data_IF_540102852689
#
_entry.id   IF_540102852689
#
_cell.length_a   1.000
_cell.length_b   1.000
_cell.length_c   1.000
_cell.angle_alpha   90.00
_cell.angle_beta   90.00
_cell.angle_gamma   90.00
#
_symmetry.space_group_name_H-M   'P 1'
#
loop_
_entity.id
_entity.type
_entity.pdbx_description
1 polymer ?
#
# COMPACT_ATOMS: atom_id res chain seq x y z
N UNK A 1 -2.44 -7.48 -8.45
CA UNK A 1 -3.94 -8.05 -7.82
C UNK A 1 -3.71 -9.43 -7.18
N UNK A 2 -4.20 -9.84 -6.16
CA UNK A 2 -4.00 -10.69 -5.74
C UNK A 2 -4.66 -12.36 -6.52
N UNK A 3 -3.73 -13.50 -7.00
CA UNK A 3 -4.33 -14.57 -7.69
C UNK A 3 -4.33 -14.18 -9.06
N UNK A 4 -3.10 -12.81 -9.13
CA UNK A 4 -2.96 -12.77 -11.12
C UNK A 4 -2.10 -13.97 -11.42
N UNK A 5 -1.07 -14.56 -10.50
CA UNK A 5 -0.32 -15.80 -10.72
C UNK A 5 -0.81 -16.98 -10.67
N UNK A 6 -0.76 -18.19 -11.27
CA UNK A 6 -1.22 -19.48 -11.34
C UNK A 6 -1.00 -20.48 -9.86
N UNK A 7 0.35 -19.44 -9.33
CA UNK A 7 0.55 -20.58 -8.07
C UNK A 7 0.70 -19.23 -6.91
N UNK A 8 0.16 -20.10 -5.83
CA UNK A 8 0.22 -19.08 -4.69
C UNK A 8 2.02 -18.61 -4.33
N UNK A 9 2.01 -17.79 -3.45
CA UNK A 9 3.20 -17.00 -3.52
C UNK A 9 2.80 -16.68 -2.22
N UNK A 10 4.34 -16.37 -1.49
CA UNK A 10 4.82 -15.96 -0.13
C UNK A 10 5.69 -14.83 -0.22
N UNK A 11 5.98 -14.17 0.24
CA UNK A 11 6.55 -12.96 -0.06
C UNK A 11 6.96 -12.31 1.55
N UNK A 12 8.15 -12.50 1.79
CA UNK A 12 9.04 -11.53 2.98
C UNK A 12 9.49 -10.96 2.75
N UNK A 13 9.23 -9.38 2.82
CA UNK A 13 10.33 -8.53 2.44
C UNK A 13 11.07 -7.39 3.84
N UNK A 14 12.13 -7.49 4.21
CA UNK A 14 12.80 -6.72 5.40
C UNK A 14 13.88 -5.87 4.81
N UNK A 15 13.37 -4.64 5.34
CA UNK A 15 14.22 -2.94 4.89
C UNK A 15 14.55 -2.33 6.08
N UNK A 16 16.14 -2.17 5.74
CA UNK A 16 16.47 -1.24 7.34
C UNK A 16 17.13 -0.09 6.34
N UNK A 17 17.09 1.14 6.48
CA UNK A 17 17.81 2.10 5.88
C UNK A 17 18.96 2.73 6.76
N UNK A 18 19.69 3.09 6.84
CA UNK A 18 21.23 3.85 7.62
C UNK A 18 21.43 2.90 8.82
N UNK A 19 22.13 1.81 8.43
CA UNK A 19 23.07 1.12 9.91
C UNK A 19 23.61 1.33 10.54
N UNK A 20 23.44 1.53 11.48
CA UNK A 20 24.08 2.13 12.53
C UNK A 20 23.74 3.46 12.99
N UNK A 21 22.02 4.22 12.67
CA UNK A 21 21.65 4.91 13.34
C UNK A 21 20.33 4.34 14.57
N UNK A 22 20.25 4.94 15.20
CA UNK A 22 19.12 4.59 16.29
C UNK A 22 17.83 5.33 15.16
N UNK A 23 16.69 4.79 15.82
CA UNK A 23 15.56 4.75 15.02
C UNK A 23 15.65 5.59 13.53
N UNK A 24 16.64 4.49 13.34
CA UNK A 24 16.32 4.74 11.56
C UNK A 24 15.25 3.45 10.77
N UNK A 25 14.87 3.89 9.64
CA UNK A 25 13.71 3.55 8.76
C UNK A 25 13.45 2.50 8.56
N UNK A 26 12.87 1.29 9.19
CA UNK A 26 12.51 -0.02 8.86
C UNK A 26 11.34 -0.61 8.63
N UNK A 27 11.17 -1.10 7.47
CA UNK A 27 10.13 -1.89 6.85
C UNK A 27 10.04 -3.04 7.03
N UNK A 28 9.19 -3.76 7.53
CA UNK A 28 8.63 -5.65 7.43
C UNK A 28 7.52 -5.95 6.92
N UNK A 29 7.31 -6.76 5.88
CA UNK A 29 6.16 -6.89 4.91
C UNK A 29 6.07 -8.90 5.08
N UNK A 30 5.14 -9.55 5.55
CA UNK A 30 4.54 -10.63 5.05
C UNK A 30 3.57 -10.53 4.44
N UNK A 31 3.56 -11.08 2.81
CA UNK A 31 1.95 -11.34 1.78
C UNK A 31 2.18 -13.01 1.76
N UNK A 32 1.20 -13.31 1.74
CA UNK A 32 0.53 -14.34 1.01
C UNK A 32 -0.39 -14.15 -0.25
N UNK A 33 -0.18 -14.61 -1.73
CA UNK A 33 -1.17 -14.35 -2.76
C UNK A 33 -1.37 -15.62 -2.86
N UNK A 34 -3.12 -15.92 -3.83
CA UNK A 34 -2.84 -17.22 -4.14
C UNK A 34 -4.34 -17.36 -5.11
N UNK A 35 -4.32 -18.18 -6.20
CA UNK A 35 -6.09 -18.24 -6.55
C UNK A 35 -6.54 -19.25 -5.75
N UNK A 36 -8.28 -18.86 -5.09
CA UNK A 36 -9.25 -19.15 -4.71
C UNK A 36 -9.61 -20.21 -5.51
N UNK A 37 -10.20 -19.73 -6.77
CA UNK A 37 -11.07 -20.51 -7.89
C UNK A 37 -10.49 -19.55 -9.05
N UNK A 38 -10.87 -20.59 -9.99
CA UNK A 38 -10.59 -19.47 -11.86
C UNK A 38 -10.06 -18.38 -11.94
N UNK A 39 -11.47 -17.39 -11.45
CA UNK A 39 -11.70 -16.34 -12.01
C UNK A 39 -11.33 -15.71 -10.55
N UNK A 40 -10.56 -16.02 -9.69
CA UNK A 40 -10.43 -15.30 -8.02
C UNK A 40 -9.36 -15.45 -7.47
N UNK A 41 -8.89 -14.59 -6.27
CA UNK A 41 -7.51 -14.50 -5.91
C UNK A 41 -8.24 -14.11 -4.88
N UNK A 42 -6.83 -14.45 -3.64
CA UNK A 42 -7.10 -13.80 -2.45
C UNK A 42 -5.69 -13.29 -1.76
N UNK A 43 -5.57 -12.59 -1.05
CA UNK A 43 -4.41 -12.12 -0.48
C UNK A 43 -4.48 -11.96 0.97
N UNK A 44 -3.32 -12.03 1.43
CA UNK A 44 -2.93 -10.90 3.14
C UNK A 44 -1.72 -10.04 3.15
N UNK A 45 -1.90 -9.08 3.87
CA UNK A 45 -0.48 -8.89 3.94
C UNK A 45 -0.50 -8.04 5.37
N UNK A 46 0.45 -8.37 6.03
CA UNK A 46 0.77 -8.07 7.37
C UNK A 46 2.28 -7.30 6.93
N UNK A 47 2.59 -5.52 7.82
CA UNK A 47 3.55 -5.22 7.43
C UNK A 47 3.49 -4.30 9.23
N UNK A 48 4.97 -3.86 9.01
CA UNK A 48 4.93 -3.00 10.36
C UNK A 48 6.11 -2.31 9.57
N UNK A 49 6.02 -0.78 9.72
CA UNK A 49 7.04 0.23 9.37
C UNK A 49 7.02 1.24 10.41
N UNK A 50 8.31 1.25 10.69
CA UNK A 50 8.57 2.27 11.83
C UNK A 50 9.74 3.20 11.30
N UNK A 51 9.85 4.65 11.35
CA UNK A 51 10.32 5.47 10.84
C UNK A 51 10.32 7.28 11.75
N UNK A 52 11.72 6.51 12.76
CA UNK A 52 12.02 7.44 13.93
C UNK A 52 10.86 6.98 15.20
N UNK A 53 10.33 8.23 15.23
CA UNK A 53 9.23 8.16 16.33
C UNK A 53 7.73 7.72 15.98
N UNK A 54 7.87 7.38 14.64
CA UNK A 54 6.61 7.27 14.26
C UNK A 54 6.12 5.58 13.64
N UNK A 55 5.55 4.88 14.10
CA UNK A 55 5.52 3.49 13.89
C UNK A 55 4.03 3.22 12.82
N UNK A 56 3.78 2.45 12.01
CA UNK A 56 2.65 1.77 11.88
C UNK A 56 2.57 0.19 11.49
N UNK A 57 1.76 -0.46 12.18
CA UNK A 57 1.41 -1.82 12.15
C UNK A 57 0.00 -1.77 11.45
N UNK A 58 0.21 -2.86 10.57
CA UNK A 58 -1.06 -3.34 10.12
C UNK A 58 -1.37 -4.72 9.10
N UNK A 59 -2.74 -5.20 9.18
CA UNK A 59 -3.11 -5.96 8.40
C UNK A 59 -3.81 -5.91 6.90
N UNK A 60 -4.01 -6.51 5.93
CA UNK A 60 -4.92 -6.53 4.77
C UNK A 60 -5.22 -7.45 4.50
N UNK A 61 -6.49 -7.33 3.78
CA UNK A 61 -7.47 -8.95 3.30
C UNK A 61 -7.63 -8.11 1.74
N UNK A 62 -7.17 -9.02 0.70
CA UNK A 62 -7.78 -8.47 -0.22
C UNK A 62 -8.42 -9.72 -1.34
N UNK A 63 -9.21 -9.45 -1.89
CA UNK A 63 -9.88 -10.23 -2.84
C UNK A 63 -9.97 -9.61 -4.33
N UNK A 64 -9.65 -10.42 -5.47
CA UNK A 64 -9.56 -10.12 -6.95
C UNK A 64 -10.60 -11.39 -7.38
N UNK A 65 -11.34 -10.60 -8.35
CA UNK A 65 -12.19 -11.32 -9.38
C UNK A 65 -11.51 -10.39 -10.70
N UNK A 66 -11.08 -11.65 -11.64
CA UNK A 66 -10.80 -12.06 -13.33
C UNK A 66 -11.46 -12.58 -13.97
N UNK A 67 -11.83 -11.27 -14.78
CA UNK A 67 -12.93 -11.78 -16.46
C UNK A 67 -11.65 -12.13 -16.86
N UNK A 68 -11.72 -13.53 -17.77
CA UNK A 68 -10.95 -13.82 -18.64
C UNK A 68 -11.64 -13.79 -19.65
N UNK A 69 -11.60 -12.80 -20.88
CA UNK A 69 -12.14 -13.13 -22.57
C UNK A 69 -11.74 -13.54 -23.25
N UNK A 70 -10.45 -14.22 -23.17
CA UNK A 70 -9.60 -15.60 -23.77
C UNK A 70 -8.88 -16.59 -22.93
N UNK A 71 -9.35 -17.74 -23.47
CA UNK A 71 -8.71 -18.81 -22.32
C UNK A 71 -6.97 -19.15 -23.35
N UNK A 72 -6.95 -19.22 -24.36
CA UNK A 72 -5.74 -18.69 -25.00
C UNK A 72 -4.45 -18.30 -24.14
N UNK A 73 -3.15 -19.03 -23.70
CA UNK A 73 -2.36 -18.83 -22.82
C UNK A 73 -1.91 -18.00 -24.17
N UNK A 74 -1.80 -18.10 -25.01
CA UNK A 74 -0.63 -16.93 -26.14
C UNK A 74 -1.94 -15.44 -26.17
N UNK A 75 -2.90 -15.61 -26.03
CA UNK A 75 -3.84 -13.97 -26.14
C UNK A 75 -4.28 -14.06 -24.77
N UNK A 76 -3.36 -13.45 -23.72
CA UNK A 76 -4.09 -12.97 -22.62
C UNK A 76 -4.79 -12.00 -22.42
N UNK A 77 -6.30 -11.73 -22.52
CA UNK A 77 -7.23 -10.84 -22.49
C UNK A 77 -8.19 -10.90 -21.22
N UNK A 78 -7.57 -9.84 -20.04
CA UNK A 78 -7.68 -10.51 -18.44
C UNK A 78 -8.85 -8.89 -18.15
N UNK A 79 -9.66 -8.83 -17.47
CA UNK A 79 -9.86 -7.52 -16.73
C UNK A 79 -10.09 -8.03 -15.39
N UNK A 80 -9.29 -7.54 -14.32
CA UNK A 80 -9.34 -7.67 -13.26
C UNK A 80 -9.89 -6.56 -12.23
N UNK A 81 -10.79 -6.72 -11.55
CA UNK A 81 -10.89 -6.43 -10.23
C UNK A 81 -10.59 -6.54 -8.88
N UNK A 82 -10.17 -5.50 -7.96
CA UNK A 82 -9.75 -6.04 -6.41
C UNK A 82 -9.93 -4.72 -5.78
N UNK A 83 -10.69 -5.49 -4.52
CA UNK A 83 -11.05 -4.78 -2.92
C UNK A 83 -9.90 -5.49 -2.53
N UNK A 84 -9.66 -4.46 -1.74
CA UNK A 84 -8.43 -4.57 -0.10
C UNK A 84 -9.54 -3.68 0.98
N UNK A 85 -9.44 -4.21 2.46
CA UNK A 85 -10.19 -3.91 3.75
C UNK A 85 -8.82 -4.74 4.64
N UNK A 86 -8.31 -3.20 5.38
CA UNK A 86 -7.68 -3.64 6.46
C UNK A 86 -7.66 -2.65 7.59
N UNK A 87 -7.13 -2.96 8.55
CA UNK A 87 -7.07 -2.36 9.96
C UNK A 87 -5.34 -1.82 9.75
N UNK A 88 -5.23 -0.96 10.16
CA UNK A 88 -3.81 -0.01 10.24
C UNK A 88 -3.71 0.70 11.71
N UNK A 89 -2.57 0.22 12.73
CA UNK A 89 -2.76 1.49 13.71
C UNK A 89 -0.93 2.18 13.78
N UNK A 90 -1.47 3.60 14.22
CA UNK A 90 -0.33 4.09 13.55
C UNK A 90 -0.18 4.97 15.32
N UNK A 91 1.22 4.61 15.40
CA UNK A 91 1.77 5.04 17.03
C UNK A 91 2.64 6.18 16.47
N UNK A 92 2.65 7.21 17.39
CA UNK A 92 3.46 8.15 17.75
C UNK A 92 4.30 8.21 19.01
N UNK A 93 5.68 8.10 19.30
CA UNK A 93 6.46 7.57 21.00
C UNK A 93 6.87 8.89 20.75
N UNK A 94 6.45 10.23 21.94
CA UNK A 94 7.14 11.45 22.84
C UNK A 94 7.93 11.04 23.39
N UNK A 95 7.70 10.08 24.43
CA UNK A 95 8.64 9.64 25.37
C UNK A 95 10.25 10.01 25.44
N UNK A 96 10.71 10.14 24.30
CA UNK A 96 12.16 10.68 23.58
C UNK A 96 12.15 11.75 23.84
N UNK A 97 11.08 12.69 23.34
CA UNK A 97 11.92 14.22 23.81
C UNK A 97 11.60 14.90 25.08
N UNK A 98 11.35 14.14 25.96
CA UNK A 98 11.74 14.50 27.23
C UNK A 98 12.86 14.14 28.06
N UNK A 99 13.73 13.35 27.35
CA UNK A 99 14.96 13.37 27.65
C UNK A 99 16.35 14.38 27.22
N UNK A 100 15.27 15.26 25.68
CA UNK A 100 16.39 16.59 25.35
C UNK A 100 16.78 17.55 26.20
N UNK A 101 16.40 18.08 27.16
CA UNK A 101 16.23 18.97 28.48
C UNK A 101 15.40 20.26 27.76
N UNK A 102 14.93 20.39 26.97
CA UNK A 102 13.59 21.26 26.07
C UNK A 102 12.56 20.99 25.99
N UNK A 103 12.11 22.18 27.48
CA UNK A 103 10.11 21.96 27.90
C UNK A 103 9.69 22.61 27.06
N UNK A 104 9.49 21.68 25.67
CA UNK A 104 7.99 22.53 24.81
C UNK A 104 6.87 22.52 25.24
N UNK A 105 5.81 23.29 25.83
CA UNK A 105 4.77 22.69 26.40
C UNK A 105 3.47 22.41 25.29
N UNK A 106 4.16 22.33 23.70
CA UNK A 106 2.85 21.14 23.32
C UNK A 106 3.38 20.04 23.30
N UNK A 107 4.57 19.60 23.96
CA UNK A 107 4.77 18.21 23.69
C UNK A 107 4.54 17.47 25.33
N UNK A 108 3.77 16.96 25.38
CA UNK A 108 2.95 15.84 26.19
C UNK A 108 3.88 14.96 26.38
N UNK A 109 5.48 14.84 26.30
CA UNK A 109 6.11 14.08 26.33
C UNK A 109 5.95 13.14 27.38
N UNK A 110 5.07 12.54 27.89
CA UNK A 110 4.68 11.23 28.77
C UNK A 110 3.72 9.97 27.98
N UNK A 111 3.21 10.43 26.59
CA UNK A 111 2.07 10.03 25.99
C UNK A 111 2.60 9.29 25.11
N UNK A 112 2.35 7.77 24.58
CA UNK A 112 2.68 7.51 23.89
C UNK A 112 1.08 7.37 22.70
N UNK A 113 0.79 8.23 22.02
CA UNK A 113 -0.22 7.91 21.19
C UNK A 113 -0.65 7.48 20.03
N UNK A 114 -1.52 6.48 19.92
CA UNK A 114 -2.04 5.55 19.46
C UNK A 114 -3.43 5.86 18.55
N UNK A 115 -3.48 5.70 17.31
CA UNK A 115 -5.06 5.54 16.76
C UNK A 115 -4.56 4.13 15.71
N UNK A 116 -6.23 3.68 15.42
CA UNK A 116 -5.96 2.59 14.49
C UNK A 116 -7.52 3.00 14.06
N UNK A 117 -6.89 2.78 12.46
CA UNK A 117 -8.53 3.12 11.27
C UNK A 117 -8.40 1.64 10.53
N UNK A 118 -9.94 1.97 10.03
CA UNK A 118 -10.18 0.79 8.48
C UNK A 118 -9.55 1.39 7.38
N UNK A 119 -8.88 0.85 6.88
CA UNK A 119 -8.09 1.33 5.13
C UNK A 119 -9.08 -0.04 4.07
N UNK A 120 -9.18 0.87 3.06
CA UNK A 120 -9.83 0.55 2.36
C UNK A 120 -9.50 0.63 0.67
N UNK A 121 -9.27 -0.03 0.19
CA UNK A 121 -8.50 0.02 -1.32
C UNK A 121 -9.30 -0.70 -2.57
N UNK A 122 -9.57 0.14 -3.73
CA UNK A 122 -10.09 -0.56 -4.96
C UNK A 122 -8.89 -0.55 -5.96
N UNK A 123 -8.93 -1.65 -6.81
CA UNK A 123 -8.38 -1.60 -8.23
C UNK A 123 -8.37 -2.16 -9.22
N UNK A 124 -8.50 -2.05 -10.48
CA UNK A 124 -8.67 -2.49 -11.46
C UNK A 124 -7.46 -2.33 -12.22
N UNK A 125 -7.38 -3.75 -12.78
CA UNK A 125 -6.64 -4.48 -13.79
C UNK A 125 -6.67 -4.68 -15.05
N UNK A 126 -6.13 -4.09 -16.32
CA UNK A 126 -6.18 -4.96 -17.75
C UNK A 126 -4.97 -5.50 -18.24
N UNK A 127 -4.92 -6.30 -19.02
CA UNK A 127 -4.03 -7.09 -19.41
C UNK A 127 -4.39 -7.60 -21.37
N UNK A 128 -3.64 -7.32 -22.01
CA UNK A 128 -4.12 -7.53 -23.48
C UNK A 128 -3.32 -7.68 -24.56
N UNK A 129 -2.68 -8.89 -24.46
CA UNK A 129 -1.30 -9.38 -24.65
C UNK A 129 -0.01 -8.70 -23.84
N UNK A 130 0.35 -8.03 -25.19
CA UNK A 130 1.59 -7.45 -24.32
C UNK A 130 1.77 -5.93 -23.77
N UNK A 131 0.01 -5.88 -23.16
CA UNK A 131 -0.10 -4.36 -23.41
C UNK A 131 -0.92 -4.48 -21.41
N UNK A 132 -0.17 -4.08 -20.58
CA UNK A 132 -0.79 -3.70 -19.36
C UNK A 132 -1.28 -2.58 -18.51
N UNK A 133 -2.48 -2.46 -18.11
CA UNK A 133 -2.50 -0.92 -17.39
C UNK A 133 -3.24 -1.11 -16.21
N UNK A 134 -3.11 -0.35 -14.87
CA UNK A 134 -3.46 -0.72 -13.75
C UNK A 134 -3.73 0.89 -13.20
N UNK A 135 -4.92 0.54 -12.43
CA UNK A 135 -5.76 1.83 -11.85
C UNK A 135 -6.32 1.35 -10.37
N UNK A 136 -5.91 2.29 -9.24
CA UNK A 136 -5.76 1.86 -7.97
C UNK A 136 -6.21 2.95 -7.23
N UNK A 137 -7.18 3.07 -6.19
CA UNK A 137 -7.69 3.60 -5.72
C UNK A 137 -7.20 3.61 -4.36
N UNK A 138 -6.36 4.32 -3.15
CA UNK A 138 -6.10 3.90 -1.99
C UNK A 138 -6.71 4.82 -1.38
N UNK A 139 -6.99 4.07 0.22
CA UNK A 139 -7.93 5.05 1.45
C UNK A 139 -9.06 5.50 0.77
N UNK A 140 -9.77 4.54 -0.19
CA UNK A 140 -11.36 5.19 -0.62
C UNK A 140 -12.38 5.70 0.45
N UNK A 141 -12.04 5.39 1.59
CA UNK A 141 -12.77 6.21 2.98
C UNK A 141 -11.77 6.71 3.84
N UNK A 142 -11.91 8.15 3.87
CA UNK A 142 -11.36 9.15 4.37
C UNK A 142 -11.15 8.97 5.98
N UNK A 143 -10.33 9.30 6.57
CA UNK A 143 -10.41 8.58 7.95
C UNK A 143 -9.60 9.80 9.12
N UNK A 144 -10.59 10.57 9.59
CA UNK A 144 -9.18 11.60 10.30
C UNK A 144 -8.76 11.34 11.22
N UNK A 145 -7.69 11.42 11.50
CA UNK A 145 -6.19 10.97 12.96
C UNK A 145 -6.59 11.72 13.80
N UNK A 146 -6.35 11.95 14.97
CA UNK A 146 -6.39 12.47 15.87
C UNK A 146 -5.25 12.05 16.70
N UNK A 147 -3.98 11.55 15.91
CA UNK A 147 -2.84 11.83 16.53
C UNK A 147 -1.86 12.70 17.20
N UNK A 148 -2.11 13.98 15.82
CA UNK A 148 -1.80 15.46 16.60
C UNK A 148 -3.04 16.57 16.90
N UNK A 149 -3.14 16.94 17.92
CA UNK A 149 -3.75 17.80 18.56
C UNK A 149 -3.92 19.39 17.84
N UNK A 150 -3.08 19.40 16.89
CA UNK A 150 -2.68 20.77 15.98
C UNK A 150 -2.67 20.70 14.46
N UNK A 151 -2.45 19.65 14.19
CA UNK A 151 -2.42 18.95 12.81
C UNK A 151 -3.04 17.57 12.30
N UNK A 152 -4.54 17.69 12.39
CA UNK A 152 -5.08 15.98 11.72
C UNK A 152 -3.99 15.71 10.71
N UNK A 153 -3.73 14.81 10.56
CA UNK A 153 -3.10 14.13 9.55
C UNK A 153 -3.87 13.10 8.75
N UNK A 154 -5.12 13.52 7.54
CA UNK A 154 -5.87 12.87 7.03
C UNK A 154 -5.32 11.78 6.19
N UNK A 155 -6.34 10.74 6.62
CA UNK A 155 -5.62 9.48 5.30
C UNK A 155 -6.41 10.04 3.63
N UNK A 156 -5.66 10.61 3.30
CA UNK A 156 -5.55 11.39 2.22
C UNK A 156 -5.96 9.99 1.10
N UNK A 157 -6.86 10.54 -0.27
CA UNK A 157 -7.16 9.30 -1.00
C UNK A 157 -6.22 9.80 -2.20
N UNK A 158 -5.62 8.31 -2.55
CA UNK A 158 -4.19 8.05 -3.53
C UNK A 158 -5.17 7.55 -4.54
N UNK A 159 -4.64 8.34 -6.00
CA UNK A 159 -4.96 7.78 -7.01
C UNK A 159 -3.86 7.22 -7.80
N UNK A 160 -3.12 6.14 -8.02
CA UNK A 160 -2.59 5.51 -9.10
C UNK A 160 -2.87 4.89 -10.19
N UNK A 161 -2.21 5.37 -11.04
CA UNK A 161 -2.28 4.78 -12.69
C UNK A 161 -1.07 4.11 -13.23
N UNK A 162 -0.68 3.23 -13.64
CA UNK A 162 0.26 2.75 -14.28
C UNK A 162 -0.17 1.92 -15.54
N UNK A 163 0.56 2.13 -16.75
CA UNK A 163 0.07 1.42 -18.28
C UNK A 163 2.26 1.06 -18.27
N UNK A 164 1.99 -0.13 -18.96
CA UNK A 164 3.16 -0.37 -19.89
C UNK A 164 3.04 -1.22 -21.38
N UNK A 165 3.69 -1.75 -21.80
CA UNK A 165 3.99 -2.07 -22.97
C UNK A 165 4.82 -3.40 -22.84
N UNK A 166 5.06 -4.50 -22.89
CA UNK A 166 6.25 -5.53 -23.31
C UNK A 166 6.19 -5.80 -24.79
N UNK A 167 7.57 -5.38 -25.21
CA UNK A 167 7.92 -5.90 -26.50
C UNK A 167 9.09 -6.77 -26.97
N UNK A 168 9.42 -7.11 -27.78
CA UNK A 168 11.18 -8.01 -28.31
C UNK A 168 10.71 -9.57 -28.15
N UNK A 169 11.98 -10.08 -28.24
CA UNK A 169 12.33 -11.02 -28.54
C UNK A 169 12.46 -11.97 -27.18
N UNK A 170 11.73 -12.62 -26.66
CA UNK A 170 11.69 -13.49 -25.43
C UNK A 170 13.15 -14.16 -25.51
N UNK A 171 13.40 -14.79 -26.50
CA UNK A 171 15.29 -15.44 -26.73
C UNK A 171 16.38 -14.27 -26.78
N UNK A 172 16.24 -12.93 -26.66
CA UNK A 172 17.16 -12.18 -26.74
C UNK A 172 16.98 -10.56 -25.76
N UNK A 173 16.56 -9.87 -25.73
CA UNK A 173 16.28 -8.93 -25.54
C UNK A 173 14.20 -8.80 -25.49
N UNK A 174 14.35 -8.20 -23.83
CA UNK A 174 12.66 -7.75 -23.90
C UNK A 174 12.63 -6.19 -23.46
N UNK A 175 11.94 -5.53 -23.87
CA UNK A 175 11.68 -3.54 -23.40
C UNK A 175 10.65 -4.13 -22.73
N UNK A 176 11.15 -3.02 -21.93
CA UNK A 176 9.10 -2.75 -21.71
C UNK A 176 9.19 -1.37 -20.30
N UNK A 177 9.00 -0.63 -21.41
CA UNK A 177 8.68 0.97 -20.86
C UNK A 177 7.18 0.78 -20.13
N UNK A 178 7.46 1.69 -19.34
CA UNK A 178 6.23 1.81 -17.99
C UNK A 178 5.98 3.27 -17.86
N UNK A 179 5.03 3.44 -17.14
CA UNK A 179 5.06 4.97 -17.12
C UNK A 179 3.94 4.55 -15.48
N UNK A 180 3.89 5.30 -14.31
CA UNK A 180 3.30 5.47 -13.26
C UNK A 180 2.47 6.77 -13.05
N UNK A 181 1.80 7.32 -13.18
CA UNK A 181 1.30 8.65 -12.54
C UNK A 181 0.69 8.29 -10.68
N UNK A 182 0.67 9.55 -10.05
CA UNK A 182 0.50 9.56 -8.63
C UNK A 182 -0.20 10.84 -8.29
N UNK A 183 -1.50 10.59 -8.04
CA UNK A 183 -2.23 11.50 -7.49
C UNK A 183 -3.05 11.99 -6.04
N UNK A 184 -2.44 12.75 -5.36
CA UNK A 184 -2.92 12.63 -4.05
C UNK A 184 -3.97 13.85 -3.80
N UNK A 185 -5.40 13.54 -3.42
CA UNK A 185 -6.55 14.24 -2.96
C UNK A 185 -6.07 15.33 -1.58
N UNK A 186 -6.03 16.88 -2.25
CA UNK A 186 -5.92 17.67 -1.12
C UNK A 186 -6.32 17.80 0.00
N UNK A 187 -6.76 18.04 0.81
CA UNK A 187 -8.14 18.29 1.67
C UNK A 187 -8.28 19.88 1.66
N UNK A 188 -9.37 20.14 0.93
CA UNK A 188 -9.55 21.56 0.40
C UNK A 188 -10.15 22.09 2.23
N UNK A 189 -9.37 22.63 3.24
CA UNK A 189 -9.87 23.58 4.77
C UNK A 189 -10.68 24.47 4.01
N UNK A 190 -12.24 24.18 4.08
CA UNK A 190 -13.56 24.86 4.30
C UNK A 190 -13.23 25.39 5.74
N UNK A 191 -12.81 26.73 5.68
CA UNK A 191 -13.12 27.80 6.68
C UNK A 191 -14.28 28.03 6.45
N UNK A 192 -15.28 27.58 7.43
CA UNK A 192 -16.56 28.88 7.40
C UNK A 192 -16.24 29.83 8.55
#
# INVERSE_FOLDING_TARGET
MAGAANCAKVRLTARKQWFGQEDAPQLQTLSFNGRVSDRAGAGIIVFNDKNGYHSQKGLKVSYAYHLLFSRDEIDLNQLSFGLSAGVIQSQLDETEFLNSGDFDPNINGTIVQRDSYLNFDFGASYNYLNLYAHGTIKNVVETRREIYSVYESDNLRKYLLSAGYVFGDKERVLWEPSVLFQLTEKTQEKTI
#
